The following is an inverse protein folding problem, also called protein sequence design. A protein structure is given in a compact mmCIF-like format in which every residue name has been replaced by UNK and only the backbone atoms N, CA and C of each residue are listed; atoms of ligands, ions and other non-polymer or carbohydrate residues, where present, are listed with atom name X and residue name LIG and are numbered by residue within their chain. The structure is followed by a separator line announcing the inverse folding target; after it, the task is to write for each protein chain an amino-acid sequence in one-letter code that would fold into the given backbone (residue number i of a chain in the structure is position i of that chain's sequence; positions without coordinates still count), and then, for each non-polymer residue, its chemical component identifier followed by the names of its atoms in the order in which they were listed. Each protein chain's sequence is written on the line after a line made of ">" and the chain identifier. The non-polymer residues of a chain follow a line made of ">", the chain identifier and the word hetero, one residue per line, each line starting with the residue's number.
data_IF_727730876283
#
_entry.id   IF_727730876283
#
_cell.length_a   1.000
_cell.length_b   1.000
_cell.length_c   1.000
_cell.angle_alpha   90.00
_cell.angle_beta   90.00
_cell.angle_gamma   90.00
#
_symmetry.space_group_name_H-M   'P 1'
#
loop_
_entity.id
_entity.type
_entity.pdbx_description
1 polymer ?
#
# COMPACT_ATOMS: atom_id res chain seq x y z
N UNK A 1 -2.34 10.08 17.47
CA UNK A 1 -3.30 8.48 17.11
C UNK A 1 -2.33 8.10 15.71
N UNK A 2 -2.56 8.00 14.86
CA UNK A 2 -2.35 7.13 13.40
C UNK A 2 -0.85 7.11 13.74
N UNK A 3 0.27 7.42 13.84
CA UNK A 3 1.74 7.15 13.92
C UNK A 3 1.52 5.83 14.62
N UNK A 4 0.91 5.46 16.23
CA UNK A 4 0.63 4.66 16.74
C UNK A 4 0.34 3.14 16.09
N UNK A 5 -0.59 3.65 15.52
CA UNK A 5 -1.25 2.37 15.24
C UNK A 5 -0.27 1.57 14.17
N UNK A 6 0.22 2.21 13.15
CA UNK A 6 1.40 1.68 12.51
C UNK A 6 2.39 1.45 13.24
N UNK A 7 2.85 1.73 14.07
CA UNK A 7 4.08 1.39 15.31
C UNK A 7 3.25 0.34 16.16
N UNK A 8 2.34 -0.17 16.14
CA UNK A 8 1.61 -1.03 16.75
C UNK A 8 1.35 -2.77 15.94
N UNK A 9 0.82 -2.24 14.63
CA UNK A 9 1.45 -3.49 13.73
C UNK A 9 2.56 -4.08 13.33
N UNK A 10 3.36 -2.76 13.32
CA UNK A 10 5.16 -3.61 13.08
C UNK A 10 5.66 -4.00 14.53
N UNK A 11 5.62 -3.36 16.24
CA UNK A 11 5.58 -3.77 16.96
C UNK A 11 4.67 -5.54 17.33
N UNK A 12 3.58 -5.85 17.11
CA UNK A 12 2.94 -7.15 17.11
C UNK A 12 3.18 -8.25 16.05
N UNK A 13 4.20 -7.70 14.91
CA UNK A 13 4.81 -8.56 14.02
C UNK A 13 3.30 -8.62 12.84
N UNK A 14 2.80 -8.05 12.78
CA UNK A 14 1.36 -8.17 12.16
C UNK A 14 1.50 -8.34 10.29
N UNK A 15 1.67 -9.43 10.14
CA UNK A 15 2.16 -9.57 8.49
C UNK A 15 0.76 -8.75 7.18
N UNK A 16 0.56 -7.64 7.67
CA UNK A 16 -0.48 -6.53 6.94
C UNK A 16 -0.71 -6.57 5.56
N UNK A 17 0.50 -6.96 5.33
CA UNK A 17 0.96 -6.85 3.43
C UNK A 17 1.11 -8.44 3.05
N UNK A 18 0.56 -9.38 3.52
CA UNK A 18 1.09 -10.78 3.75
C UNK A 18 0.71 -11.25 2.44
N UNK A 19 1.15 -11.46 1.32
CA UNK A 19 0.52 -12.10 -0.08
C UNK A 19 0.26 -11.10 -0.84
N UNK A 20 0.42 -9.63 -0.44
CA UNK A 20 0.33 -8.46 -1.49
C UNK A 20 1.84 -7.91 -2.38
N UNK A 21 1.25 -7.81 -3.32
CA UNK A 21 2.86 -7.38 -4.28
C UNK A 21 2.51 -5.76 -4.57
N UNK A 22 3.88 -4.88 -4.59
CA UNK A 22 3.30 -3.29 -4.70
C UNK A 22 4.74 -2.83 -5.62
N UNK A 23 4.65 -1.46 -5.91
CA UNK A 23 5.77 -0.70 -6.64
C UNK A 23 5.05 0.34 -6.46
N UNK A 24 6.29 1.16 -6.02
CA UNK A 24 6.51 2.85 -5.93
C UNK A 24 6.65 4.13 -7.14
N UNK A 25 6.01 4.85 -7.58
CA UNK A 25 6.26 6.03 -8.48
C UNK A 25 6.52 7.36 -7.79
N UNK A 26 6.93 8.07 -8.32
CA UNK A 26 7.13 9.18 -8.00
C UNK A 26 7.43 9.63 -6.64
N UNK A 27 8.44 8.94 -5.51
CA UNK A 27 9.11 9.24 -4.74
C UNK A 27 10.48 9.25 -4.83
N UNK A 28 10.95 10.22 -3.93
CA UNK A 28 12.32 10.63 -3.72
C UNK A 28 13.17 9.36 -3.18
N UNK A 29 14.27 9.41 -3.29
CA UNK A 29 15.89 8.37 -2.65
C UNK A 29 15.54 8.68 -1.52
N UNK A 30 14.71 9.46 -0.49
CA UNK A 30 14.46 8.78 0.88
C UNK A 30 13.26 8.24 1.09
N UNK A 31 12.32 8.26 0.16
CA UNK A 31 10.88 8.05 0.24
C UNK A 31 10.71 6.32 -0.12
N UNK A 32 11.60 6.58 -1.15
CA UNK A 32 11.62 5.11 -1.45
C UNK A 32 12.09 3.28 -0.96
N UNK A 33 13.08 3.93 0.21
CA UNK A 33 13.29 3.00 0.47
C UNK A 33 12.87 2.86 2.08
N UNK A 34 12.10 3.94 2.64
CA UNK A 34 11.52 3.85 3.86
C UNK A 34 10.01 3.10 3.58
N UNK A 35 9.47 3.52 2.40
CA UNK A 35 8.48 2.94 2.23
C UNK A 35 8.16 1.59 1.77
N UNK A 36 9.46 1.20 1.21
CA UNK A 36 9.78 -0.60 0.76
C UNK A 36 10.51 -1.27 2.23
N UNK A 37 11.13 -0.48 3.24
CA UNK A 37 11.10 -1.17 4.62
C UNK A 37 9.79 -1.51 5.32
N UNK A 38 9.41 -0.69 4.96
CA UNK A 38 7.58 -0.73 5.77
C UNK A 38 6.58 -1.57 5.22
N UNK A 39 6.60 -1.91 3.86
CA UNK A 39 6.20 -3.09 3.06
C UNK A 39 6.30 -4.15 3.14
N UNK A 40 8.06 -4.18 3.37
CA UNK A 40 8.40 -5.48 4.08
C UNK A 40 8.24 -6.27 5.44
N UNK A 41 8.51 -5.40 6.37
CA UNK A 41 8.14 -5.45 8.15
C UNK A 41 6.63 -5.67 7.61
N UNK A 42 6.00 -5.22 6.59
CA UNK A 42 4.14 -5.94 6.92
C UNK A 42 3.99 -7.10 6.32
N UNK A 43 5.49 -7.98 5.47
CA UNK A 43 5.15 -9.05 5.19
C UNK A 43 4.88 -8.62 3.17
N UNK A 44 5.08 -7.60 2.45
CA UNK A 44 4.41 -7.85 1.55
C UNK A 44 5.78 -7.83 0.37
N UNK A 45 5.43 -7.42 -0.86
CA UNK A 45 6.55 -7.67 -1.61
C UNK A 45 6.61 -6.47 -3.02
N UNK A 46 7.93 -5.88 -2.40
CA UNK A 46 8.03 -4.58 -3.43
C UNK A 46 8.49 -5.11 -4.99
N UNK A 47 8.03 -4.63 -5.42
CA UNK A 47 8.43 -5.21 -7.67
C UNK A 47 8.91 -4.27 -8.01
N UNK A 48 9.96 -4.78 -9.07
CA UNK A 48 11.13 -3.60 -9.88
C UNK A 48 10.04 -3.78 -11.04
N UNK A 49 10.76 -2.70 -11.55
CA UNK A 49 10.04 -3.01 -13.07
C UNK A 49 10.40 -3.82 -14.29
N UNK A 50 11.39 -4.50 -13.67
CA UNK A 50 11.98 -5.78 -14.49
C UNK A 50 10.85 -6.98 -15.12
N UNK A 51 10.02 -6.76 -13.28
CA UNK A 51 9.58 -8.21 -13.14
C UNK A 51 8.24 -8.25 -14.05
N UNK A 52 7.82 -9.39 -14.29
CA UNK A 52 6.94 -9.38 -15.74
C UNK A 52 5.60 -9.81 -14.53
N UNK A 53 5.37 -9.44 -13.45
CA UNK A 53 3.94 -9.87 -12.53
C UNK A 53 3.28 -8.44 -12.56
N UNK A 54 1.65 -8.56 -12.39
CA UNK A 54 0.95 -7.22 -12.27
C UNK A 54 0.97 -7.24 -11.28
N UNK A 55 1.44 -6.07 -10.64
CA UNK A 55 1.43 -5.63 -8.63
C UNK A 55 0.06 -5.56 -9.27
N UNK A 56 -0.30 -5.80 -7.67
CA UNK A 56 -1.38 -5.17 -6.86
C UNK A 56 -1.77 -3.97 -6.67
N UNK A 57 -0.58 -3.68 -6.08
CA UNK A 57 -0.78 -1.75 -5.72
C UNK A 57 0.43 -1.49 -6.16
N UNK A 58 0.18 -0.09 -7.02
CA UNK A 58 0.78 1.13 -7.10
C UNK A 58 0.91 1.62 -5.92
N UNK A 59 2.12 2.26 -5.39
CA UNK A 59 2.03 3.06 -4.38
C UNK A 59 2.28 4.97 -4.92
N UNK A 60 1.81 6.02 -4.88
CA UNK A 60 2.08 6.86 -5.34
C UNK A 60 1.60 8.53 -4.42
N UNK A 61 2.43 9.21 -4.62
CA UNK A 61 2.28 10.13 -3.80
C UNK A 61 1.17 10.90 -3.27
N UNK A 62 0.72 11.74 -2.26
CA UNK A 62 -0.90 12.21 -1.99
C UNK A 62 -1.27 13.17 -3.75
N UNK A 63 -0.25 14.16 -4.05
CA UNK A 63 -0.54 14.84 -5.76
C UNK A 63 -0.51 13.74 -6.84
N UNK A 64 -0.70 12.40 -6.40
CA UNK A 64 -0.20 11.63 -7.82
C UNK A 64 0.76 11.63 -8.39
N UNK A 65 0.67 10.71 -9.19
CA UNK A 65 2.03 10.52 -10.41
C UNK A 65 1.68 9.05 -11.26
N UNK A 66 2.00 9.50 -12.40
CA UNK A 66 1.48 8.92 -13.65
C UNK A 66 2.06 7.45 -13.65
N UNK A 67 1.33 6.45 -13.63
CA UNK A 67 1.92 5.01 -13.26
C UNK A 67 1.48 4.27 -15.02
N UNK A 68 2.66 4.01 -15.07
CA UNK A 68 3.48 3.29 -16.42
C UNK A 68 2.74 1.85 -16.39
N UNK A 69 3.40 0.73 -15.23
CA UNK A 69 2.73 -0.36 -15.07
C UNK A 69 1.64 -0.73 -15.01
N UNK A 70 0.95 -1.46 -15.77
CA UNK A 70 -0.63 -2.08 -15.58
C UNK A 70 -0.51 -3.00 -13.58
N UNK A 71 -1.56 -2.21 -12.99
CA UNK A 71 -1.63 -2.80 -11.76
C UNK A 71 -2.87 -2.91 -11.42
N UNK A 72 -3.12 -3.44 -10.37
CA UNK A 72 -4.88 -4.03 -10.08
C UNK A 72 -5.40 -2.70 -8.80
N UNK A 73 -4.52 -2.04 -8.41
CA UNK A 73 -5.20 -0.50 -8.01
C UNK A 73 -3.90 -0.05 -7.99
N UNK A 74 -4.72 1.51 -8.26
CA UNK A 74 -3.54 2.99 -7.45
C UNK A 74 -3.70 3.02 -6.23
N UNK A 75 -3.02 3.48 -5.24
CA UNK A 75 -3.36 4.21 -4.00
C UNK A 75 -2.09 5.05 -3.63
N UNK A 76 -2.45 6.37 -2.48
CA UNK A 76 -1.76 6.93 -2.18
C UNK A 76 -0.67 6.37 -1.08
N UNK A 77 0.23 7.07 -0.72
CA UNK A 77 1.64 6.63 0.20
C UNK A 77 0.29 7.34 1.64
N UNK A 78 -0.87 7.71 2.05
CA UNK A 78 -1.40 7.64 3.29
C UNK A 78 -2.53 6.76 3.65
N UNK A 79 -2.30 6.14 1.92
CA UNK A 79 -3.90 4.65 2.45
C UNK A 79 -2.83 3.77 3.73
N UNK A 80 -1.48 3.58 3.22
CA UNK A 80 -0.45 2.73 3.67
C UNK A 80 -0.66 3.08 5.43
N UNK A 81 -0.70 3.78 5.68
CA UNK A 81 -1.06 4.22 7.06
C UNK A 81 -2.63 3.81 7.92
N UNK A 82 -3.44 3.63 7.00
CA UNK A 82 -4.70 2.65 7.37
C UNK A 82 -5.01 1.45 7.41
N UNK A 83 -4.11 0.76 7.12
CA UNK A 83 -4.65 -0.61 6.47
C UNK A 83 -3.81 -1.42 8.42
N UNK A 84 -4.45 -2.05 8.83
CA UNK A 84 -5.41 -3.44 8.22
C UNK A 84 -6.73 -3.86 8.71
N UNK A 85 -7.79 -4.60 7.69
CA UNK A 85 -8.73 -4.84 8.02
C UNK A 85 -10.01 -4.40 7.91
N UNK A 86 -10.04 -3.09 9.07
CA UNK A 86 -11.43 -2.81 9.26
C UNK A 86 -11.74 -1.81 8.40
N UNK A 87 -10.82 -1.03 7.27
CA UNK A 87 -11.05 0.40 6.74
C UNK A 87 -11.45 -0.04 5.30
N UNK A 88 -10.86 -1.52 4.83
CA UNK A 88 -10.95 -2.12 3.49
C UNK A 88 -12.19 -2.49 3.55
N UNK A 89 -12.77 -3.61 4.30
CA UNK A 89 -14.10 -3.94 4.29
C UNK A 89 -15.31 -2.81 4.36
N UNK A 90 -14.92 -1.89 5.24
CA UNK A 90 -15.95 -0.54 5.51
C UNK A 90 -15.94 0.41 4.18
N UNK A 91 -14.64 0.48 3.55
CA UNK A 91 -15.31 1.40 2.28
C UNK A 91 -15.49 0.02 0.81
N UNK A 92 -15.33 -1.27 1.16
CA UNK A 92 -16.11 -1.76 0.40
C UNK A 92 -17.75 -1.90 0.57
N UNK A 93 -17.77 -2.48 1.55
CA UNK A 93 -19.33 -2.25 1.97
C UNK A 93 -20.17 -0.55 1.64
N UNK A 94 -19.44 0.23 1.95
CA UNK A 94 -19.89 1.54 1.36
C UNK A 94 -19.71 1.88 0.18
N UNK A 95 -18.97 1.31 -0.85
CA UNK A 95 -19.31 1.10 -2.26
C UNK A 95 -20.16 0.71 -2.54
N UNK A 96 -20.87 -0.82 -1.87
CA UNK A 96 -21.68 -1.52 -2.23
C UNK A 96 -23.06 -0.77 -1.81
N UNK A 97 -23.24 0.41 -0.80
CA UNK A 97 -24.14 1.03 -0.53
C UNK A 97 -24.66 2.23 -1.99
N UNK A 98 -23.75 2.76 -2.04
CA UNK A 98 -23.98 3.69 -3.21
C UNK A 98 -24.18 3.00 -4.95
N UNK A 99 -24.03 2.21 -4.47
CA UNK A 99 -24.67 1.38 -6.38
C UNK A 99 -25.75 0.43 -6.14
N UNK A 100 -27.07 1.08 -4.95
CA UNK A 100 -28.12 0.56 -4.49
C UNK A 100 -28.33 2.07 -4.74
#
# INVERSE_FOLDING_TARGET
>A
MRVYLKELHILRGDKIFAGKTFVLYGFDEEGIPALTAYIKEGGGVVLQTSDRHIPDYAIVPMDGFPVDWTVINIVTNTWMNFCPNDFLAEFENRLQEVKK
#
